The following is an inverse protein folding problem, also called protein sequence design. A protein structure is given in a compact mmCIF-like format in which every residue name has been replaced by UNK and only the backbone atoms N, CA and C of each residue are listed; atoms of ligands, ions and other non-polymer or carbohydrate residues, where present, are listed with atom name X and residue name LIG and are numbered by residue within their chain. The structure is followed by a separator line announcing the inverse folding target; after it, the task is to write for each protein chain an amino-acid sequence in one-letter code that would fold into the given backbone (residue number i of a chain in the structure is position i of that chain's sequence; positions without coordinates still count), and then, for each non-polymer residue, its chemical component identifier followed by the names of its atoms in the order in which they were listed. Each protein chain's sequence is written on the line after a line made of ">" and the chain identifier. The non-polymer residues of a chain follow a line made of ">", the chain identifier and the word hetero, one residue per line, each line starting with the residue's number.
data_IF_213011983599
#
_entry.id   IF_213011983599
#
_cell.length_a   1.000
_cell.length_b   1.000
_cell.length_c   1.000
_cell.angle_alpha   90.00
_cell.angle_beta   90.00
_cell.angle_gamma   90.00
#
_symmetry.space_group_name_H-M   'P 1'
#
loop_
_entity.id
_entity.type
_entity.pdbx_description
1 polymer ?
#
# COMPACT_ATOMS: atom_id res chain seq x y z
N UNK A 1 12.21 -68.71 4.95
CA UNK A 1 12.06 -67.29 5.66
C UNK A 1 13.34 -67.00 6.35
N UNK A 2 13.79 -65.48 6.07
CA UNK A 2 14.07 -64.67 6.48
C UNK A 2 15.10 -63.58 5.59
N UNK A 3 14.34 -62.71 4.95
CA UNK A 3 14.18 -61.74 4.31
C UNK A 3 16.47 -61.17 4.21
N UNK A 4 16.70 -60.95 3.17
CA UNK A 4 18.38 -60.41 3.19
C UNK A 4 17.76 -58.48 3.82
N UNK A 5 18.41 -58.49 4.66
CA UNK A 5 18.90 -57.05 5.37
C UNK A 5 19.77 -56.34 3.90
N UNK A 6 19.12 -55.26 3.72
CA UNK A 6 19.42 -53.66 3.02
C UNK A 6 20.96 -53.36 3.63
N UNK A 7 21.88 -52.51 3.06
CA UNK A 7 22.72 -51.96 3.28
C UNK A 7 22.78 -50.40 4.23
N UNK A 8 23.07 -50.39 5.30
CA UNK A 8 23.21 -49.02 5.57
C UNK A 8 24.08 -48.15 5.10
N UNK A 9 23.26 -47.05 4.66
CA UNK A 9 24.37 -46.15 3.53
C UNK A 9 23.12 -44.95 2.81
N UNK A 10 21.76 -44.78 3.29
CA UNK A 10 20.91 -44.00 2.41
C UNK A 10 21.02 -42.98 3.46
N UNK A 11 21.79 -41.30 3.50
CA UNK A 11 21.89 -40.81 4.36
C UNK A 11 20.44 -39.88 3.72
N UNK A 12 19.33 -39.68 4.48
CA UNK A 12 17.70 -39.02 4.36
C UNK A 12 18.43 -37.66 3.92
N UNK A 13 18.06 -37.12 2.77
CA UNK A 13 18.21 -35.71 2.26
C UNK A 13 17.47 -34.77 3.30
N UNK A 14 17.87 -34.37 4.56
CA UNK A 14 17.01 -33.35 5.09
C UNK A 14 16.30 -32.47 4.60
N UNK A 15 15.26 -32.45 4.04
CA UNK A 15 14.69 -31.73 3.09
C UNK A 15 14.37 -30.39 4.20
N UNK A 16 15.13 -29.40 3.88
CA UNK A 16 14.92 -27.87 4.28
C UNK A 16 13.40 -27.17 4.36
N UNK A 17 13.63 -26.68 5.76
CA UNK A 17 12.09 -25.96 5.67
C UNK A 17 11.75 -24.92 6.04
N UNK A 18 11.94 -23.82 5.74
CA UNK A 18 11.31 -22.20 5.97
C UNK A 18 10.04 -22.35 6.51
N UNK A 19 9.59 -22.19 8.12
CA UNK A 19 8.43 -22.10 8.66
C UNK A 19 8.31 -20.88 9.38
N UNK A 20 7.14 -20.50 8.62
CA UNK A 20 6.19 -18.39 8.74
C UNK A 20 5.01 -19.22 9.20
N UNK A 21 5.47 -18.74 10.56
CA UNK A 21 4.48 -18.48 11.52
C UNK A 21 3.65 -17.39 11.52
N UNK A 22 2.41 -17.13 11.71
CA UNK A 22 1.86 -16.12 10.92
C UNK A 22 0.60 -16.46 12.10
N UNK A 23 0.65 -15.84 13.58
CA UNK A 23 0.08 -16.10 14.58
C UNK A 23 -1.24 -15.11 14.25
N UNK A 24 -2.71 -15.93 14.02
CA UNK A 24 -3.72 -14.71 13.42
C UNK A 24 -4.72 -14.09 14.46
N UNK A 25 -3.94 -13.36 15.26
CA UNK A 25 -4.77 -12.60 16.47
C UNK A 25 -3.47 -11.45 17.16
N UNK A 26 -2.29 -11.52 17.27
CA UNK A 26 -1.51 -11.06 18.57
C UNK A 26 -0.34 -11.15 17.94
N UNK A 27 0.75 -9.86 17.58
CA UNK A 27 1.94 -10.16 17.13
C UNK A 27 2.97 -11.85 16.76
N UNK A 28 2.56 -11.58 15.36
CA UNK A 28 3.20 -13.24 14.86
C UNK A 28 4.47 -12.44 14.83
N UNK A 29 5.20 -13.68 15.51
CA UNK A 29 6.83 -13.34 15.25
C UNK A 29 6.79 -13.94 13.76
N UNK A 30 7.38 -13.49 12.51
CA UNK A 30 7.92 -14.21 11.26
C UNK A 30 9.59 -14.48 11.74
N UNK A 31 9.31 -16.00 12.21
CA UNK A 31 10.76 -16.96 12.95
C UNK A 31 10.96 -17.51 11.45
N UNK A 32 11.95 -17.23 10.46
CA UNK A 32 12.00 -18.46 9.45
C UNK A 32 13.33 -19.27 9.98
N UNK A 33 13.39 -20.66 10.65
CA UNK A 33 13.92 -21.45 10.84
C UNK A 33 14.34 -22.37 9.61
N UNK A 34 15.87 -21.72 9.47
CA UNK A 34 16.56 -22.93 8.35
C UNK A 34 17.38 -23.51 8.64
N UNK A 35 17.36 -25.20 8.65
CA UNK A 35 18.73 -26.02 9.02
C UNK A 35 20.05 -26.08 8.52
N UNK A 36 20.77 -25.91 9.05
CA UNK A 36 22.62 -25.53 9.14
C UNK A 36 22.95 -26.70 8.04
N UNK A 37 23.75 -25.66 7.36
CA UNK A 37 24.29 -25.97 6.10
C UNK A 37 24.92 -24.47 5.96
N UNK A 38 26.31 -24.38 6.29
CA UNK A 38 27.36 -23.22 6.21
C UNK A 38 26.72 -22.10 5.93
N UNK A 39 25.48 -21.39 6.07
CA UNK A 39 25.44 -20.07 5.87
C UNK A 39 24.94 -19.10 6.92
N UNK A 40 25.48 -18.06 7.15
CA UNK A 40 25.88 -16.75 8.72
C UNK A 40 24.26 -16.55 8.44
N UNK A 41 23.97 -17.13 9.82
CA UNK A 41 22.13 -16.69 9.88
C UNK A 41 22.47 -15.50 10.48
N UNK A 42 20.86 -14.63 9.86
CA UNK A 42 20.53 -13.52 10.98
C UNK A 42 18.99 -13.55 11.17
N UNK A 43 18.71 -14.25 12.56
CA UNK A 43 17.61 -14.11 12.72
C UNK A 43 16.41 -12.70 12.22
N UNK A 44 16.13 -12.59 11.81
CA UNK A 44 15.11 -11.40 11.47
C UNK A 44 13.81 -11.33 12.47
N UNK A 45 13.80 -10.91 13.25
CA UNK A 45 12.56 -11.14 14.24
C UNK A 45 11.27 -9.47 13.86
N UNK A 46 10.48 -10.23 12.75
CA UNK A 46 9.43 -9.31 11.98
C UNK A 46 8.47 -9.40 12.65
N UNK A 47 7.72 -8.35 13.19
CA UNK A 47 6.01 -8.72 13.79
C UNK A 47 5.11 -8.69 12.35
N UNK A 48 4.22 -9.56 12.51
CA UNK A 48 3.77 -9.73 11.58
C UNK A 48 2.42 -8.50 10.80
N UNK A 49 2.21 -7.85 11.54
CA UNK A 49 1.59 -6.73 11.50
C UNK A 49 2.46 -5.63 10.90
N UNK A 50 3.88 -6.06 11.31
CA UNK A 50 4.93 -4.87 10.27
C UNK A 50 5.05 -5.63 8.92
N UNK A 51 4.39 -6.75 8.57
CA UNK A 51 5.41 -7.01 6.93
C UNK A 51 4.02 -6.58 6.08
N UNK A 52 4.92 -5.76 4.95
CA UNK A 52 4.36 -4.82 4.16
C UNK A 52 4.18 -6.04 2.91
N UNK A 53 5.07 -6.93 2.38
CA UNK A 53 4.92 -7.72 1.38
C UNK A 53 6.08 -8.87 1.10
N UNK A 54 6.05 -8.97 0.19
CA UNK A 54 7.69 -9.85 -0.41
C UNK A 54 8.10 -10.09 -1.85
N UNK A 55 8.82 -10.46 -2.78
CA UNK A 55 8.88 -10.99 -3.70
C UNK A 55 10.28 -11.37 -3.76
N UNK A 56 10.40 -12.07 -5.12
CA UNK A 56 11.99 -12.46 -5.60
C UNK A 56 12.92 -11.51 -5.76
N UNK A 57 13.93 -12.11 -5.75
CA UNK A 57 14.98 -11.12 -6.27
C UNK A 57 16.10 -12.06 -6.89
N UNK A 58 15.56 -13.74 -6.95
CA UNK A 58 16.44 -14.39 -8.24
C UNK A 58 15.38 -15.82 -7.79
N UNK A 59 15.82 -16.86 -8.70
CA UNK A 59 15.59 -18.22 -8.73
C UNK A 59 15.27 -19.18 -6.95
N UNK A 60 16.07 -18.82 -5.90
CA UNK A 60 16.20 -19.15 -4.58
C UNK A 60 16.25 -18.16 -3.64
N UNK A 61 15.99 -16.96 -4.13
CA UNK A 61 16.76 -15.84 -2.73
C UNK A 61 15.14 -14.54 -3.51
N UNK A 62 14.34 -14.28 -2.14
CA UNK A 62 13.81 -13.15 -1.64
C UNK A 62 14.00 -11.69 -0.76
N UNK A 63 13.20 -11.29 -1.09
CA UNK A 63 12.89 -9.95 0.24
C UNK A 63 11.87 -9.97 1.01
N UNK A 64 11.64 -9.38 2.02
CA UNK A 64 10.60 -9.40 2.64
C UNK A 64 10.24 -7.51 2.88
N UNK A 65 9.73 -6.83 2.65
CA UNK A 65 9.45 -5.34 2.93
C UNK A 65 8.93 -5.58 4.48
N UNK A 66 9.10 -4.51 5.35
CA UNK A 66 8.27 -4.34 6.91
C UNK A 66 8.23 -2.78 7.06
N UNK A 67 7.55 -2.23 7.46
CA UNK A 67 7.58 -0.97 8.29
C UNK A 67 7.87 -1.65 10.03
N UNK A 68 8.99 -1.43 10.28
CA UNK A 68 9.14 -1.04 12.04
C UNK A 68 8.49 -0.06 12.16
N UNK A 69 8.05 0.15 13.93
CA UNK A 69 7.29 1.80 14.46
C UNK A 69 8.52 2.76 13.90
N UNK A 70 9.40 3.15 13.25
CA UNK A 70 9.57 4.16 12.94
C UNK A 70 9.60 4.98 11.17
N UNK A 71 8.17 4.30 10.68
CA UNK A 71 7.15 4.70 9.48
C UNK A 71 8.48 4.54 8.44
N UNK A 72 9.66 4.15 8.06
CA UNK A 72 10.60 3.65 7.04
C UNK A 72 10.51 2.23 6.68
N UNK A 73 9.69 2.13 5.00
CA UNK A 73 10.09 0.70 4.63
C UNK A 73 11.40 0.17 4.58
N UNK A 74 11.29 -0.92 5.31
CA UNK A 74 12.83 -1.63 5.49
C UNK A 74 12.50 -2.96 4.43
N UNK A 75 13.83 -3.14 3.82
CA UNK A 75 14.01 -4.42 3.06
C UNK A 75 15.08 -5.39 3.73
N UNK A 76 14.36 -6.56 4.11
CA UNK A 76 15.06 -7.66 4.77
C UNK A 76 16.60 -7.63 3.80
N UNK A 77 17.62 -8.05 4.35
CA UNK A 77 19.00 -8.81 3.75
C UNK A 77 17.86 -9.86 2.28
N UNK A 78 19.02 -10.00 1.35
CA UNK A 78 18.37 -11.51 0.71
C UNK A 78 17.97 -12.45 1.56
N UNK A 79 17.36 -13.18 1.41
CA UNK A 79 16.49 -14.44 2.04
C UNK A 79 17.20 -15.29 0.92
N UNK A 80 17.93 -16.80 1.25
CA UNK A 80 17.75 -17.77 0.37
C UNK A 80 16.92 -19.01 0.80
N UNK A 81 16.63 -19.60 0.20
CA UNK A 81 15.72 -20.57 0.33
C UNK A 81 16.58 -21.66 0.01
N UNK A 82 15.98 -22.90 0.09
CA UNK A 82 16.51 -24.06 -1.15
C UNK A 82 16.27 -24.63 -2.26
N UNK A 83 14.84 -24.29 -2.49
CA UNK A 83 14.32 -23.89 -3.78
C UNK A 83 13.73 -23.28 -4.07
N UNK A 84 13.64 -22.86 -5.54
CA UNK A 84 12.50 -21.29 -6.43
C UNK A 84 11.30 -21.75 -5.82
N UNK A 85 10.71 -22.97 -5.85
CA UNK A 85 9.75 -23.52 -5.34
C UNK A 85 8.97 -23.07 -3.88
N UNK A 86 9.89 -23.40 -2.87
CA UNK A 86 9.94 -22.81 -1.74
C UNK A 86 9.36 -21.29 -1.45
N UNK A 87 10.79 -20.36 -2.27
CA UNK A 87 10.74 -19.19 -2.11
C UNK A 87 9.69 -18.68 -2.95
N UNK A 88 8.93 -18.72 -4.02
CA UNK A 88 7.64 -18.45 -4.25
C UNK A 88 6.51 -19.13 -3.64
N UNK A 89 6.44 -19.89 -2.66
CA UNK A 89 5.71 -20.58 -1.74
C UNK A 89 6.19 -19.52 -0.79
N UNK A 90 6.82 -19.18 -0.45
CA UNK A 90 7.23 -17.80 1.21
C UNK A 90 6.48 -16.33 0.44
N UNK A 91 6.95 -16.42 -0.64
CA UNK A 91 6.40 -15.10 -0.80
C UNK A 91 4.88 -14.74 -1.49
N UNK A 92 4.59 -15.91 -1.73
CA UNK A 92 2.76 -16.22 -1.95
C UNK A 92 2.48 -16.08 -0.30
N UNK A 93 2.74 -16.62 0.76
CA UNK A 93 2.00 -16.16 1.63
C UNK A 93 2.44 -15.17 2.37
N UNK A 94 3.54 -14.72 2.44
CA UNK A 94 3.51 -13.40 2.89
C UNK A 94 2.34 -12.16 2.37
N UNK A 95 2.69 -12.70 0.60
CA UNK A 95 1.43 -11.32 0.04
C UNK A 95 0.15 -11.73 0.64
N UNK A 96 -0.43 -13.17 1.00
CA UNK A 96 -1.59 -13.40 1.15
C UNK A 96 -1.96 -12.71 2.46
N UNK A 97 -0.89 -12.72 3.48
CA UNK A 97 -1.11 -11.99 4.77
C UNK A 97 -1.39 -10.10 4.39
N UNK A 98 -0.93 -9.73 3.27
CA UNK A 98 -0.59 -8.00 3.20
C UNK A 98 -2.32 -7.55 2.58
N UNK A 99 -2.57 -6.70 2.89
CA UNK A 99 -3.74 -6.26 2.44
C UNK A 99 -3.70 -5.71 1.12
N UNK A 100 -4.53 -5.66 0.27
CA UNK A 100 -4.74 -5.05 -0.87
C UNK A 100 -3.97 -4.08 -1.66
N UNK A 101 -3.91 -3.21 -1.06
CA UNK A 101 -3.08 -1.61 -1.24
C UNK A 101 -1.94 -1.99 -1.35
N UNK A 102 -1.55 -2.75 -0.67
CA UNK A 102 0.02 -3.01 -0.40
C UNK A 102 0.50 -4.11 -0.78
N UNK A 103 0.05 -4.97 -1.44
CA UNK A 103 0.35 -5.74 -2.49
C UNK A 103 0.30 -5.05 -3.57
N UNK A 104 -0.48 -4.48 -4.36
CA UNK A 104 -0.38 -3.60 -5.44
C UNK A 104 0.62 -2.51 -5.31
N UNK A 105 1.03 -2.45 -4.46
CA UNK A 105 1.94 -1.43 -4.32
C UNK A 105 3.35 -1.59 -4.15
N UNK A 106 3.73 -2.90 -3.63
CA UNK A 106 4.96 -3.75 -3.81
C UNK A 106 5.23 -4.41 -5.75
N UNK A 107 3.81 -4.89 -5.93
CA UNK A 107 4.24 -5.52 -7.17
C UNK A 107 4.07 -4.45 -8.34
N UNK A 108 3.39 -3.53 -8.65
CA UNK A 108 2.85 -3.01 -9.40
C UNK A 108 3.53 -1.53 -9.27
N UNK A 109 3.60 -0.58 -8.16
CA UNK A 109 3.93 0.67 -7.97
C UNK A 109 5.66 0.66 -7.67
N UNK A 110 6.02 -0.04 -6.27
CA UNK A 110 7.58 0.00 -6.15
C UNK A 110 8.24 -0.59 -7.20
N UNK A 111 8.14 -1.27 -7.88
CA UNK A 111 8.85 -1.85 -9.62
C UNK A 111 9.60 -0.53 -9.87
N UNK A 112 8.18 0.51 -10.34
CA UNK A 112 8.36 1.87 -11.45
C UNK A 112 9.19 2.54 -10.48
N UNK A 113 8.71 2.75 -9.52
CA UNK A 113 9.42 3.98 -8.70
C UNK A 113 11.09 3.67 -8.69
N UNK A 114 11.56 2.85 -7.42
CA UNK A 114 12.64 1.91 -7.39
C UNK A 114 13.25 1.65 -8.23
N UNK A 115 12.83 0.52 -8.99
CA UNK A 115 13.82 -0.42 -10.40
C UNK A 115 14.03 0.66 -11.52
N UNK A 116 12.71 1.46 -11.99
CA UNK A 116 12.79 1.94 -13.41
C UNK A 116 12.88 3.43 -13.15
N UNK A 117 12.61 3.95 -12.22
CA UNK A 117 12.47 5.52 -12.17
C UNK A 117 13.98 5.85 -11.39
N UNK A 118 14.06 4.87 -10.56
CA UNK A 118 15.41 5.47 -9.20
C UNK A 118 14.85 6.33 -8.31
N UNK A 119 13.29 6.46 -7.96
CA UNK A 119 12.88 7.09 -6.97
C UNK A 119 13.85 6.82 -5.32
N UNK A 120 13.69 7.74 -4.44
CA UNK A 120 13.95 7.12 -3.47
C UNK A 120 12.58 6.92 -2.36
N UNK A 121 12.10 6.19 -1.91
CA UNK A 121 10.76 5.93 -1.29
C UNK A 121 10.46 5.46 0.08
N UNK A 122 10.16 6.33 0.80
CA UNK A 122 9.80 6.44 1.79
C UNK A 122 7.99 5.73 2.05
N UNK A 123 8.18 4.77 2.29
CA UNK A 123 6.53 3.99 2.56
C UNK A 123 6.34 3.78 4.23
N UNK A 124 5.04 4.67 4.39
CA UNK A 124 4.14 4.61 5.72
C UNK A 124 2.51 4.46 5.91
N UNK A 125 2.64 3.02 6.10
CA UNK A 125 1.29 1.93 5.69
C UNK A 125 0.58 2.69 6.88
N UNK A 126 -0.75 3.43 6.50
CA UNK A 126 -2.09 3.83 7.40
C UNK A 126 -2.75 2.30 8.13
N UNK A 127 -2.90 3.34 9.73
CA UNK A 127 -3.24 1.76 10.57
C UNK A 127 -4.79 1.97 10.72
N UNK A 128 -5.33 2.89 10.24
CA UNK A 128 -7.05 3.35 9.93
C UNK A 128 -7.06 4.85 9.79
N UNK A 129 -8.49 4.93 10.10
CA UNK A 129 -8.89 6.31 9.66
C UNK A 129 -7.99 7.73 10.53
N UNK A 130 -8.06 8.42 9.57
CA UNK A 130 -7.26 9.84 10.24
C UNK A 130 -5.65 9.53 10.26
N UNK A 131 -5.14 8.39 10.40
CA UNK A 131 -3.63 8.00 9.92
C UNK A 131 -3.24 8.88 8.47
N UNK A 132 -3.89 8.92 7.97
CA UNK A 132 -3.15 8.82 6.24
C UNK A 132 -3.20 10.66 6.78
N UNK A 133 -3.62 11.44 6.85
CA UNK A 133 -4.15 12.72 7.42
C UNK A 133 -2.59 12.82 8.13
N UNK A 134 -2.26 12.21 9.36
CA UNK A 134 -1.16 12.39 10.19
C UNK A 134 0.42 12.42 9.60
N UNK A 135 0.27 11.52 8.88
CA UNK A 135 1.20 10.65 8.23
C UNK A 135 1.32 12.37 7.26
N UNK A 136 0.44 12.59 5.95
CA UNK A 136 1.15 13.78 5.13
C UNK A 136 0.98 14.54 6.20
N UNK A 137 0.35 15.47 7.26
CA UNK A 137 0.67 16.54 7.78
C UNK A 137 1.78 16.63 8.47
N UNK A 138 2.45 15.35 8.71
CA UNK A 138 3.65 15.01 9.26
C UNK A 138 4.95 15.16 8.15
N UNK A 139 4.71 15.10 6.95
CA UNK A 139 5.87 15.30 6.20
C UNK A 139 6.10 16.57 5.69
N UNK A 140 7.63 16.44 5.66
CA UNK A 140 8.24 17.95 5.71
C UNK A 140 8.69 18.00 4.04
N UNK A 141 7.86 19.24 3.81
CA UNK A 141 8.69 20.05 1.97
C UNK A 141 10.16 20.10 1.79
N UNK A 142 10.90 19.83 2.47
CA UNK A 142 12.53 20.16 2.02
C UNK A 142 12.60 18.29 2.39
N UNK A 143 12.59 17.77 2.83
CA UNK A 143 12.37 16.26 3.05
C UNK A 143 12.48 15.63 1.69
N UNK A 144 10.52 15.79 1.17
CA UNK A 144 9.85 15.41 0.21
C UNK A 144 9.92 15.92 -0.94
N UNK A 145 9.67 15.75 -2.00
CA UNK A 145 9.28 15.75 -3.12
C UNK A 145 7.78 16.07 -3.14
N UNK A 146 7.54 14.87 -3.15
CA UNK A 146 6.41 14.55 -3.09
C UNK A 146 5.76 13.13 -1.93
N UNK A 147 4.11 13.39 -1.84
CA UNK A 147 3.39 12.48 -0.84
C UNK A 147 2.23 11.54 -1.71
N UNK A 148 2.54 10.79 -2.04
CA UNK A 148 2.12 9.67 -2.72
C UNK A 148 1.02 8.67 -1.65
N UNK A 149 -0.22 8.37 -2.34
CA UNK A 149 -1.07 7.93 -1.58
C UNK A 149 -1.56 6.53 -2.23
N UNK A 150 -1.51 5.31 -1.97
CA UNK A 150 -1.58 3.86 -2.77
C UNK A 150 -2.54 3.98 -1.95
N UNK A 151 -3.86 3.68 -2.37
CA UNK A 151 -5.21 3.59 -2.15
C UNK A 151 -6.64 4.30 -2.33
N UNK A 152 -7.75 4.49 -2.09
CA UNK A 152 -8.85 4.57 -2.28
C UNK A 152 -9.44 6.18 -2.49
N UNK A 153 -10.18 6.81 -2.46
CA UNK A 153 -10.56 8.30 -2.50
C UNK A 153 -10.53 8.72 -1.22
N UNK A 154 -10.53 8.08 -0.27
CA UNK A 154 -11.02 8.24 0.92
C UNK A 154 -9.73 8.71 1.56
N UNK A 155 -8.87 7.48 1.14
CA UNK A 155 -7.39 7.57 2.22
C UNK A 155 -6.84 9.30 1.31
N UNK A 156 -6.40 9.32 0.08
CA UNK A 156 -6.27 10.83 -0.31
C UNK A 156 -6.97 11.53 0.03
N UNK A 157 -8.01 11.76 0.37
CA UNK A 157 -8.92 12.99 0.79
C UNK A 157 -8.57 12.92 2.63
N UNK A 158 -8.20 12.11 3.36
CA UNK A 158 -7.60 11.99 4.50
C UNK A 158 -6.25 12.55 4.44
N UNK A 159 -5.14 11.88 3.36
CA UNK A 159 -4.19 12.74 3.47
C UNK A 159 -4.03 14.11 2.89
N UNK A 160 -4.90 15.21 1.89
CA UNK A 160 -4.77 16.08 1.92
C UNK A 160 -5.72 16.97 3.00
N UNK A 161 -6.89 16.26 3.61
CA UNK A 161 -6.71 17.29 4.76
C UNK A 161 -5.88 17.09 5.87
N UNK A 162 -4.97 16.76 6.19
CA UNK A 162 -3.08 16.53 7.06
C UNK A 162 -2.75 17.96 6.27
N UNK A 163 -2.22 17.58 4.90
CA UNK A 163 -1.40 18.81 4.50
C UNK A 163 -2.27 20.00 4.83
N UNK A 164 -4.13 20.12 4.36
CA UNK A 164 -4.20 21.31 4.54
C UNK A 164 -4.82 21.79 5.80
N UNK A 165 -4.64 21.14 6.56
CA UNK A 165 -4.92 21.30 8.09
C UNK A 165 -3.48 21.62 8.95
N UNK A 166 -2.42 22.39 8.17
CA UNK A 166 -1.21 22.25 8.33
C UNK A 166 -1.51 24.09 8.82
N UNK A 167 -0.56 24.15 9.78
CA UNK A 167 -1.25 25.71 9.89
C UNK A 167 0.22 26.31 9.00
N UNK A 168 0.84 26.17 8.32
CA UNK A 168 1.28 26.69 7.33
C UNK A 168 1.08 25.62 5.85
N UNK A 169 -0.11 25.50 5.80
CA UNK A 169 -0.45 24.87 4.85
C UNK A 169 -0.37 25.65 3.33
N UNK A 170 -0.18 26.83 3.43
CA UNK A 170 -0.42 27.50 2.44
C UNK A 170 1.05 27.36 1.23
N UNK A 171 2.15 27.16 2.16
CA UNK A 171 3.87 26.90 1.70
C UNK A 171 3.56 25.45 1.21
N UNK A 172 2.98 24.92 2.25
CA UNK A 172 3.04 23.14 2.17
C UNK A 172 2.27 22.76 0.78
N UNK A 173 1.55 23.14 0.64
CA UNK A 173 0.48 22.57 -0.38
C UNK A 173 0.67 22.98 -1.88
N UNK A 174 1.85 24.37 -2.08
CA UNK A 174 3.29 24.40 -3.21
C UNK A 174 4.32 23.49 -3.13
N UNK A 175 5.01 23.28 -2.07
CA UNK A 175 5.97 22.43 -2.34
C UNK A 175 5.38 20.93 -2.06
N UNK A 176 4.73 20.70 -1.59
CA UNK A 176 4.11 19.28 -1.21
C UNK A 176 3.55 18.67 -2.08
N UNK A 177 3.04 18.37 -3.74
CA UNK A 177 2.30 17.68 -4.61
C UNK A 177 1.86 16.48 -3.84
N UNK A 178 0.28 16.39 -4.30
CA UNK A 178 -0.29 14.98 -3.67
C UNK A 178 -0.42 14.09 -4.89
N UNK A 179 0.08 13.47 -4.71
CA UNK A 179 -0.68 12.11 -5.94
C UNK A 179 -0.73 10.71 -5.55
N UNK A 180 -2.35 10.65 -6.61
CA UNK A 180 -3.34 9.30 -6.52
C UNK A 180 -2.61 8.41 -6.95
N UNK A 181 -2.14 7.20 -6.07
CA UNK A 181 -2.37 5.81 -6.93
C UNK A 181 -3.51 5.13 -6.44
N UNK A 182 -4.54 5.21 -7.27
CA UNK A 182 -5.20 4.69 -7.31
C UNK A 182 -5.23 2.98 -7.00
N UNK A 183 -5.71 2.60 -5.60
CA UNK A 183 -6.09 1.30 -5.45
C UNK A 183 -7.30 0.63 -4.99
N UNK A 184 -8.61 0.52 -5.55
CA UNK A 184 -9.77 -0.14 -4.89
C UNK A 184 -9.98 -0.37 -3.49
N UNK A 185 -10.72 -0.30 -2.80
CA UNK A 185 -10.78 -1.19 -1.63
C UNK A 185 -12.19 -2.42 -2.21
N UNK A 186 -11.35 -3.09 -2.59
CA UNK A 186 -11.91 -4.36 -3.25
C UNK A 186 -12.06 -5.27 -1.65
N UNK A 187 -13.38 -5.51 -1.08
CA UNK A 187 -13.71 -6.70 0.07
C UNK A 187 -13.07 -7.53 -0.74
N UNK A 188 -12.40 -8.07 0.12
CA UNK A 188 -11.71 -9.79 -0.67
C UNK A 188 -12.86 -10.84 -1.18
N UNK A 189 -13.69 -10.42 -0.32
CA UNK A 189 -14.92 -11.30 -0.93
C UNK A 189 -15.88 -10.80 -2.38
N UNK A 190 -15.87 -9.77 -2.50
CA UNK A 190 -16.24 -9.30 -3.75
C UNK A 190 -15.07 -9.29 -5.08
N UNK A 191 -13.94 -9.47 -4.57
CA UNK A 191 -12.69 -9.91 -5.46
C UNK A 191 -13.08 -11.22 -5.64
N UNK A 192 -13.21 -11.87 -5.21
CA UNK A 192 -13.39 -13.67 -5.42
C UNK A 192 -14.60 -13.94 -6.28
N UNK A 193 -15.86 -12.79 -6.01
CA UNK A 193 -16.84 -12.91 -7.05
C UNK A 193 -16.55 -12.10 -8.22
N UNK A 194 -16.43 -11.32 -8.31
CA UNK A 194 -15.92 -10.49 -9.58
C UNK A 194 -14.87 -10.70 -10.54
N UNK A 195 -13.83 -11.55 -10.34
CA UNK A 195 -13.17 -12.22 -10.94
C UNK A 195 -13.42 -13.18 -12.19
N UNK A 196 -14.79 -14.11 -11.31
CA UNK A 196 -15.60 -15.16 -11.27
C UNK A 196 -16.94 -14.53 -12.73
N UNK A 197 -16.60 -13.26 -13.00
CA UNK A 197 -17.48 -12.25 -13.76
C UNK A 197 -16.92 -11.08 -14.50
N UNK A 198 -16.41 -11.31 -15.38
CA UNK A 198 -15.95 -10.51 -16.18
C UNK A 198 -16.82 -10.22 -17.32
N UNK A 199 -17.81 -8.90 -17.00
CA UNK A 199 -18.59 -8.40 -17.77
C UNK A 199 -19.04 -6.72 -17.67
N UNK A 200 -18.62 -5.51 -18.23
CA UNK A 200 -19.10 -4.65 -18.29
C UNK A 200 -20.00 -4.10 -17.69
N UNK A 201 -20.27 -3.49 -16.54
CA UNK A 201 -21.42 -2.69 -15.75
C UNK A 201 -21.28 -1.56 -15.00
N UNK A 202 -21.06 -0.43 -15.03
CA UNK A 202 -21.10 0.81 -13.53
C UNK A 202 -22.53 0.12 -12.94
N UNK A 203 -22.02 0.56 -11.88
CA UNK A 203 -23.40 0.28 -10.73
C UNK A 203 -23.26 0.54 -9.44
N UNK A 204 -23.24 1.75 -9.18
CA UNK A 204 -23.45 2.56 -7.50
C UNK A 204 -22.60 1.77 -6.47
N UNK A 205 -21.52 2.38 -6.75
CA UNK A 205 -20.59 1.95 -5.49
C UNK A 205 -20.73 2.87 -3.92
N UNK A 206 -21.80 2.23 -3.25
CA UNK A 206 -22.48 3.09 -2.10
C UNK A 206 -21.29 3.06 -0.22
N UNK A 207 -20.19 2.55 -1.04
CA UNK A 207 -19.11 1.57 -0.05
C UNK A 207 -18.09 2.29 0.16
N UNK A 208 -17.77 3.56 0.05
CA UNK A 208 -16.21 4.25 0.23
C UNK A 208 -15.24 3.89 -0.40
N UNK A 209 -14.71 2.94 -1.49
CA UNK A 209 -14.12 2.46 -1.98
C UNK A 209 -13.47 2.86 -3.23
N UNK A 210 -13.99 4.05 -3.96
CA UNK A 210 -14.26 4.68 -5.24
C UNK A 210 -12.55 4.96 -5.14
N UNK A 211 -12.41 5.41 -6.72
CA UNK A 211 -11.02 5.73 -7.24
C UNK A 211 -11.48 6.74 -8.50
N UNK A 212 -12.97 7.82 -8.11
CA UNK A 212 -13.47 8.42 -8.95
C UNK A 212 -12.38 9.81 -8.64
N UNK A 213 -12.00 10.34 -7.66
CA UNK A 213 -10.71 11.33 -8.15
C UNK A 213 -9.76 11.21 -8.91
N UNK A 214 -9.11 9.88 -8.85
CA UNK A 214 -7.95 9.47 -9.93
C UNK A 214 -8.73 9.48 -11.14
N UNK A 215 -10.06 9.06 -11.21
CA UNK A 215 -10.10 8.54 -12.44
C UNK A 215 -10.56 10.18 -13.29
N UNK A 216 -11.00 11.05 -12.40
CA UNK A 216 -11.58 12.66 -12.76
C UNK A 216 -9.95 13.38 -13.03
N UNK A 217 -8.64 12.54 -12.99
CA UNK A 217 -7.74 13.56 -13.24
C UNK A 217 -6.74 11.92 -14.65
N UNK A 218 -8.03 11.44 -15.31
CA UNK A 218 -7.08 10.57 -16.36
C UNK A 218 -6.34 9.05 -15.69
N UNK A 219 -6.28 9.28 -14.31
CA UNK A 219 -5.33 7.84 -13.88
C UNK A 219 -6.91 6.95 -13.50
N UNK A 220 -6.31 6.07 -14.96
CA UNK A 220 -6.97 4.80 -14.71
C UNK A 220 -6.59 3.54 -13.73
N UNK A 221 -5.69 3.72 -12.84
CA UNK A 221 -5.50 2.51 -12.51
C UNK A 221 -3.90 3.16 -11.47
N UNK A 222 -3.02 2.01 -10.98
CA UNK A 222 -2.05 2.00 -10.11
C UNK A 222 -0.34 2.22 -10.51
N UNK A 223 -0.81 1.10 -11.82
CA UNK A 223 0.57 1.46 -12.57
C UNK A 223 -0.08 2.78 -13.61
N UNK A 224 -1.01 3.74 -14.09
CA UNK A 224 -0.93 5.02 -14.63
C UNK A 224 -0.62 5.93 -13.54
N UNK A 225 -1.31 5.57 -12.70
CA UNK A 225 -0.72 6.98 -10.74
C UNK A 225 0.80 7.02 -10.74
N UNK A 226 1.38 5.50 -10.95
CA UNK A 226 2.52 5.16 -10.47
C UNK A 226 3.33 6.40 -11.80
N UNK A 227 3.14 6.01 -12.86
CA UNK A 227 4.25 7.18 -14.29
C UNK A 227 3.20 8.39 -14.16
N UNK A 228 2.27 8.73 -13.65
CA UNK A 228 1.86 9.98 -13.22
C UNK A 228 3.15 10.85 -12.19
N UNK A 229 3.06 10.24 -11.59
CA UNK A 229 4.47 10.45 -10.22
C UNK A 229 5.80 10.36 -10.57
N UNK A 230 6.09 10.07 -11.78
CA UNK A 230 7.14 9.29 -12.43
C UNK A 230 7.05 10.99 -13.48
N UNK A 231 6.71 11.32 -14.12
CA UNK A 231 6.28 11.90 -14.90
C UNK A 231 6.43 13.42 -14.24
N UNK A 232 6.04 13.29 -12.96
CA UNK A 232 6.12 15.09 -12.51
C UNK A 232 4.52 15.79 -13.16
N UNK A 233 4.17 15.17 -12.88
CA UNK A 233 2.94 15.43 -13.70
C UNK A 233 2.33 16.29 -13.25
N UNK A 234 1.81 17.38 -12.05
CA UNK A 234 1.48 18.74 -11.53
C UNK A 234 0.39 19.08 -12.26
N UNK A 235 -1.06 19.05 -11.50
CA UNK A 235 -1.84 20.33 -11.76
C UNK A 235 -2.26 20.56 -10.76
N UNK A 236 -2.67 21.91 -10.56
CA UNK A 236 -3.28 22.95 -9.48
C UNK A 236 -4.94 22.46 -9.54
N UNK A 237 -5.52 21.87 -8.58
CA UNK A 237 -6.95 21.40 -8.26
C UNK A 237 -7.82 22.20 -7.47
N UNK A 238 -8.79 22.59 -7.10
CA UNK A 238 -9.79 23.63 -6.69
C UNK A 238 -10.12 22.56 -5.51
N UNK A 239 -10.22 22.98 -4.16
CA UNK A 239 -10.43 22.32 -3.16
C UNK A 239 -11.70 23.41 -2.32
N UNK A 240 -13.01 22.63 -1.87
CA UNK A 240 -13.74 23.00 -1.50
C UNK A 240 -13.58 23.00 0.26
N UNK A 241 -13.77 24.38 0.48
CA UNK A 241 -13.54 24.01 2.55
C UNK A 241 -15.00 24.48 3.02
N UNK A 242 -15.74 23.67 3.80
CA UNK A 242 -16.41 23.04 4.17
C UNK A 242 -16.48 23.42 5.60
N UNK A 243 -17.28 24.42 6.68
CA UNK A 243 -17.38 24.81 7.72
C UNK A 243 -18.81 24.45 8.11
N UNK A 244 -19.17 23.27 9.38
CA UNK A 244 -19.82 23.14 10.00
C UNK A 244 -19.89 22.84 11.86
N UNK A 245 -19.70 24.14 12.00
CA UNK A 245 -19.83 24.42 13.67
C UNK A 245 -20.78 23.64 14.27
N UNK A 246 -19.91 22.55 15.36
CA UNK A 246 -19.11 23.26 16.18
C UNK A 246 -18.08 22.11 15.41
N UNK A 247 -18.15 21.33 14.30
CA UNK A 247 -16.98 20.67 13.96
C UNK A 247 -16.08 20.86 12.90
N UNK A 248 -14.72 20.84 12.99
CA UNK A 248 -13.31 21.37 12.31
C UNK A 248 -13.88 21.41 11.00
N UNK A 249 -13.76 22.71 10.47
CA UNK A 249 -13.18 22.75 9.29
C UNK A 249 -13.00 21.42 8.34
N UNK A 250 -13.25 21.68 6.97
CA UNK A 250 -13.11 20.29 6.29
C UNK A 250 -12.58 20.25 4.88
N UNK A 251 -11.97 19.99 3.87
CA UNK A 251 -11.83 20.07 2.51
C UNK A 251 -12.47 18.76 2.16
N UNK A 252 -12.85 19.12 0.52
CA UNK A 252 -13.69 18.44 -0.27
C UNK A 252 -12.93 18.89 -1.36
N UNK A 253 -12.27 17.23 -1.92
CA UNK A 253 -11.46 17.54 -3.40
C UNK A 253 -12.87 16.91 -4.57
N UNK A 254 -13.60 16.74 -4.15
CA UNK A 254 -14.50 15.73 -5.63
C UNK A 254 -16.26 16.15 -5.62
N UNK A 255 -16.98 15.77 -4.47
CA UNK A 255 -18.43 16.17 -3.98
C UNK A 255 -18.63 16.61 -2.45
N UNK A 256 -19.52 17.04 -2.18
CA UNK A 256 -20.26 17.31 -1.28
C UNK A 256 -21.65 17.00 -1.14
N UNK A 257 -21.99 15.32 -0.67
CA UNK A 257 -23.70 15.35 -1.00
C UNK A 257 -24.03 15.47 0.46
N UNK A 258 -26.07 15.47 0.02
CA UNK A 258 -26.51 15.98 1.35
C UNK A 258 -27.82 15.55 1.10
N UNK A 259 -28.42 14.41 1.95
CA UNK A 259 -30.17 14.65 2.09
C UNK A 259 -30.05 13.12 2.64
N UNK A 260 -31.67 12.89 2.52
CA UNK A 260 -31.94 11.17 3.01
C UNK A 260 -31.69 10.32 1.69
N UNK A 261 -31.42 10.89 0.56
CA UNK A 261 -30.77 10.26 -0.29
C UNK A 261 -29.81 10.74 -1.11
N UNK A 262 -28.51 10.44 -1.68
CA UNK A 262 -27.65 11.64 -2.17
C UNK A 262 -28.19 12.20 -3.85
N UNK A 263 -28.75 12.91 -4.03
CA UNK A 263 -29.16 13.17 -5.50
C UNK A 263 -29.03 14.61 -5.51
N UNK A 264 -28.04 15.23 -5.16
CA UNK A 264 -27.45 16.19 -5.39
C UNK A 264 -26.06 16.48 -5.29
N UNK A 265 -25.28 16.05 -6.29
CA UNK A 265 -23.95 15.90 -6.83
C UNK A 265 -23.24 17.59 -6.99
N UNK A 266 -23.07 18.42 -6.19
CA UNK A 266 -22.51 19.54 -6.45
C UNK A 266 -20.75 19.01 -6.55
N UNK A 267 -20.89 19.00 -8.50
CA UNK A 267 -19.34 19.25 -9.11
C UNK A 267 -18.96 20.98 -8.06
N UNK A 268 -18.00 20.27 -7.99
CA UNK A 268 -16.95 21.46 -7.79
C UNK A 268 -16.01 22.12 -9.10
N UNK A 269 -17.21 22.50 -10.38
CA UNK A 269 -16.22 23.54 -10.79
C UNK A 269 -16.35 25.02 -10.83
N UNK A 270 -15.38 25.45 -10.47
CA UNK A 270 -15.07 26.97 -10.31
C UNK A 270 -16.40 27.44 -9.25
N UNK A 271 -16.06 27.27 -8.23
CA UNK A 271 -16.20 28.31 -7.13
C UNK A 271 -15.70 29.52 -6.83
N UNK A 272 -16.16 30.68 -7.86
CA UNK A 272 -15.41 31.96 -7.90
C UNK A 272 -15.74 32.39 -6.14
N UNK A 273 -14.57 32.19 -5.77
CA UNK A 273 -14.70 32.71 -4.54
C UNK A 273 -14.49 34.68 -4.30
N UNK A 274 -15.84 35.02 -3.25
CA UNK A 274 -15.70 36.35 -3.04
C UNK A 274 -14.33 36.47 -2.43
N UNK A 275 -13.54 37.32 -2.32
CA UNK A 275 -12.65 38.15 -1.13
C UNK A 275 -12.86 38.70 -0.04
N UNK A 276 -13.27 37.81 1.20
CA UNK A 276 -13.18 38.17 2.36
C UNK A 276 -12.61 39.06 2.39
N UNK A 277 -12.22 40.02 2.66
CA UNK A 277 -11.18 41.19 3.23
C UNK A 277 -10.86 41.14 4.95
#
# INVERSE_FOLDING_TARGET
>A
MLAPLLPDGVVEEEVQRAVVHLDGGAVGELVLHMPSGGVTYVPVQIPGESVVGAALEGPTTLRIWHCHRSRSLRKTPPLHCASGQEAARLVAAVRAACCWAMRTFTRRVLPIWEGAAGLEVTAAPTRGPGHAAEVAASADPQAFEIVAVCGCDAAFSEAAQGVLGRPDWREAARQLPLAHVPVPRVRLEAARAALSRSGAGAGGDKGGGGVRLAHAVGISGPVSGAWAVVKRAVAPRDVASVLQPPAPRRFMLLSLEAGGGALVSAWAGRVSMCEAT
#
